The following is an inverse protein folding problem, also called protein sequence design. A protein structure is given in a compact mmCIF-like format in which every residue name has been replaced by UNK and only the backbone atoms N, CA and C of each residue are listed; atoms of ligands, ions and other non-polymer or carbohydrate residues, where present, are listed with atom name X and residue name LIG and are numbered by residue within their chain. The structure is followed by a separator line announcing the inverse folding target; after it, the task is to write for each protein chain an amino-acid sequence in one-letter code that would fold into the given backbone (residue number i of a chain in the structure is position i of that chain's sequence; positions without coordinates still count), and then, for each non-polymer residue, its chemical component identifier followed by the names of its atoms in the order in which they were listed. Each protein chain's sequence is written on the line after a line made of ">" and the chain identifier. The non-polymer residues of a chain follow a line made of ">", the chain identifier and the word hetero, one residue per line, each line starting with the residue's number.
data_IF_894299526374
#
_entry.id   IF_894299526374
#
_cell.length_a   1.000
_cell.length_b   1.000
_cell.length_c   1.000
_cell.angle_alpha   90.00
_cell.angle_beta   90.00
_cell.angle_gamma   90.00
#
_symmetry.space_group_name_H-M   'P 1'
#
loop_
_entity.id
_entity.type
_entity.pdbx_description
1 polymer ?
#
# COMPACT_ATOMS: atom_id res chain seq x y z
N UNK A 1 -60.06 -3.90 -20.85
CA UNK A 1 -58.92 -2.61 -20.01
C UNK A 1 -58.22 -3.33 -18.91
N UNK A 2 -57.60 -3.55 -18.59
CA UNK A 2 -56.13 -3.54 -17.48
C UNK A 2 -55.67 -4.67 -17.30
N UNK A 3 -55.24 -5.30 -17.94
CA UNK A 3 -53.43 -5.74 -17.06
C UNK A 3 -53.40 -6.41 -15.97
N UNK A 4 -52.14 -7.37 -16.21
CA UNK A 4 -52.29 -8.76 -15.85
C UNK A 4 -51.11 -8.61 -14.00
N UNK A 5 -52.03 -9.50 -13.16
CA UNK A 5 -51.69 -10.09 -11.82
C UNK A 5 -50.27 -10.43 -11.83
N UNK A 6 -49.08 -9.65 -11.93
CA UNK A 6 -48.06 -10.30 -12.09
C UNK A 6 -46.95 -10.40 -10.65
N UNK A 7 -47.59 -11.59 -9.98
CA UNK A 7 -46.98 -11.92 -8.37
C UNK A 7 -45.81 -12.09 -8.65
N UNK A 8 -44.47 -11.53 -8.52
CA UNK A 8 -43.46 -11.70 -8.60
C UNK A 8 -42.69 -12.40 -7.27
N UNK A 9 -42.42 -13.73 -7.51
CA UNK A 9 -41.66 -14.57 -6.11
C UNK A 9 -40.21 -14.06 -6.45
N UNK A 10 -39.96 -13.44 -5.68
CA UNK A 10 -38.55 -12.45 -5.54
C UNK A 10 -37.86 -13.67 -4.27
N UNK A 11 -37.09 -14.55 -4.60
CA UNK A 11 -36.61 -14.91 -2.92
C UNK A 11 -35.48 -13.97 -3.04
N UNK A 12 -35.47 -13.31 -1.31
CA UNK A 12 -34.26 -12.15 -1.17
C UNK A 12 -33.44 -13.55 -0.20
N UNK A 13 -32.87 -13.58 -0.96
CA UNK A 13 -30.63 -13.72 -0.83
C UNK A 13 -30.64 -12.28 -0.18
N UNK A 14 -30.21 -12.14 0.93
CA UNK A 14 -28.95 -11.14 1.51
C UNK A 14 -27.83 -11.95 1.67
N UNK A 15 -27.03 -12.64 0.53
CA UNK A 15 -25.91 -13.27 0.97
C UNK A 15 -24.65 -12.38 0.56
N UNK A 16 -23.63 -12.33 1.61
CA UNK A 16 -22.33 -11.87 1.38
C UNK A 16 -21.95 -10.35 1.39
N UNK A 17 -21.56 -9.96 2.72
CA UNK A 17 -20.11 -9.84 2.95
C UNK A 17 -19.94 -8.68 2.07
N UNK A 18 -19.75 -7.06 2.19
CA UNK A 18 -19.40 -6.06 1.90
C UNK A 18 -18.08 -6.21 2.74
N UNK A 19 -17.15 -6.61 2.00
CA UNK A 19 -15.54 -6.78 2.08
C UNK A 19 -15.31 -5.17 2.33
N UNK A 20 -15.38 -4.28 3.05
CA UNK A 20 -14.68 -3.12 3.52
C UNK A 20 -13.21 -3.41 3.08
N UNK A 21 -13.02 -2.85 1.79
CA UNK A 21 -11.97 -2.54 1.43
C UNK A 21 -11.16 -1.77 2.27
N UNK A 22 -10.70 -1.57 2.97
CA UNK A 22 -10.02 0.21 3.62
C UNK A 22 -9.39 0.91 2.35
N UNK A 23 -10.55 1.92 2.39
CA UNK A 23 -10.22 2.86 0.84
C UNK A 23 -8.88 3.66 1.46
N UNK A 24 -7.76 3.12 1.39
CA UNK A 24 -6.52 4.03 1.68
C UNK A 24 -6.50 5.05 0.76
N UNK A 25 -6.76 6.08 1.23
CA UNK A 25 -6.80 7.71 0.77
C UNK A 25 -5.34 8.15 0.63
N UNK A 26 -4.18 8.40 -0.16
CA UNK A 26 -3.45 8.58 -0.11
C UNK A 26 -3.29 9.88 0.28
N UNK A 27 -4.14 10.54 1.35
CA UNK A 27 -4.00 12.33 1.28
C UNK A 27 -2.56 12.59 2.05
N UNK A 28 -1.63 13.06 1.50
CA UNK A 28 -1.02 14.30 1.32
C UNK A 28 -0.04 13.88 2.53
N UNK A 29 1.17 13.36 2.52
CA UNK A 29 2.62 13.33 3.44
C UNK A 29 3.63 14.43 2.97
N UNK A 30 3.50 15.39 3.71
CA UNK A 30 4.67 15.93 3.56
C UNK A 30 5.17 16.40 4.98
N UNK A 31 6.18 16.41 6.07
CA UNK A 31 7.38 16.14 5.35
C UNK A 31 7.83 15.05 6.02
N UNK A 32 8.64 14.30 4.43
CA UNK A 32 8.68 12.84 4.82
C UNK A 32 9.77 12.20 5.35
N UNK A 33 9.38 12.01 6.60
CA UNK A 33 10.02 11.38 7.95
C UNK A 33 9.35 9.71 7.37
N UNK A 34 10.01 8.74 7.21
CA UNK A 34 9.75 7.60 7.13
C UNK A 34 8.53 6.62 8.29
N UNK A 35 7.80 6.29 7.74
CA UNK A 35 7.43 5.34 9.10
C UNK A 35 8.22 4.59 9.54
N UNK A 36 7.98 4.56 10.95
CA UNK A 36 9.52 3.65 11.91
C UNK A 36 8.97 2.19 11.57
N UNK A 37 9.76 1.20 11.81
CA UNK A 37 9.12 -0.25 11.40
C UNK A 37 8.67 -0.60 9.91
N UNK A 38 8.58 0.53 8.85
CA UNK A 38 8.25 0.30 7.61
C UNK A 38 9.71 -0.07 6.80
N UNK A 39 9.62 -0.86 5.71
CA UNK A 39 10.73 -0.79 4.91
C UNK A 39 10.58 -0.24 3.75
N UNK A 40 11.51 0.18 3.37
CA UNK A 40 11.41 0.96 1.71
C UNK A 40 12.59 0.90 0.95
N UNK A 41 11.97 0.53 -0.13
CA UNK A 41 13.14 0.56 -1.29
C UNK A 41 14.33 1.42 -1.95
N UNK A 42 15.47 1.43 -1.67
CA UNK A 42 16.86 2.48 -2.29
C UNK A 42 15.71 3.77 -3.20
N UNK A 43 15.04 2.98 -4.76
CA UNK A 43 14.85 3.39 -5.68
C UNK A 43 13.91 4.60 -5.12
N UNK A 44 12.37 3.80 -4.11
CA UNK A 44 11.66 4.47 -3.72
C UNK A 44 11.71 5.91 -2.44
N UNK A 45 12.76 5.73 -1.86
CA UNK A 45 13.03 6.57 -0.80
C UNK A 45 14.29 7.94 -1.99
N UNK A 46 14.86 7.09 -3.11
CA UNK A 46 15.18 8.41 -3.77
C UNK A 46 14.52 9.60 -5.12
N UNK A 47 13.43 8.80 -5.51
CA UNK A 47 12.43 9.22 -5.96
C UNK A 47 11.45 9.94 -5.54
N UNK A 48 10.48 9.21 -4.38
CA UNK A 48 9.37 10.04 -3.98
C UNK A 48 9.89 10.80 -2.30
N UNK A 49 10.26 10.28 -1.97
CA UNK A 49 11.16 10.87 -0.74
C UNK A 49 12.26 12.00 -0.82
N UNK A 50 12.96 12.06 -1.99
CA UNK A 50 14.48 12.64 -2.59
C UNK A 50 15.40 12.79 -1.61
N UNK A 51 15.63 11.86 -1.20
CA UNK A 51 16.66 11.30 0.06
C UNK A 51 17.78 11.36 -0.85
N UNK A 52 18.93 11.47 -0.80
CA UNK A 52 20.53 11.20 -1.45
C UNK A 52 20.83 9.67 -0.87
N UNK A 53 19.99 8.63 -1.40
CA UNK A 53 20.48 7.42 -1.31
C UNK A 53 21.14 6.89 -2.55
N UNK A 54 22.63 6.14 -2.21
CA UNK A 54 23.44 5.69 -3.39
C UNK A 54 23.15 4.48 -3.56
N UNK A 55 22.91 3.38 -2.99
CA UNK A 55 21.76 2.22 -2.71
C UNK A 55 20.67 2.18 -3.48
N UNK A 56 20.23 2.38 -4.62
CA UNK A 56 19.01 2.10 -5.41
C UNK A 56 18.41 0.98 -5.24
N UNK A 57 19.03 -0.60 -5.32
CA UNK A 57 18.48 -1.56 -5.85
C UNK A 57 19.09 -2.43 -3.88
N UNK A 58 18.71 -1.63 -2.99
CA UNK A 58 19.01 -1.90 -1.37
C UNK A 58 17.54 -1.98 -0.62
N UNK A 59 17.06 -2.21 0.56
CA UNK A 59 16.17 -2.48 1.64
C UNK A 59 16.51 -1.79 2.34
N UNK A 60 15.82 -0.58 2.92
CA UNK A 60 16.11 0.53 4.32
C UNK A 60 14.64 0.24 4.89
N UNK A 61 15.12 -0.29 6.48
CA UNK A 61 14.02 -0.16 7.44
C UNK A 61 14.23 1.22 7.87
N UNK A 62 12.88 1.77 8.30
CA UNK A 62 12.80 3.06 8.93
C UNK A 62 13.29 2.88 10.66
N UNK A 63 14.30 3.24 11.53
CA UNK A 63 13.85 3.70 12.82
C UNK A 63 13.46 4.68 13.45
N UNK A 64 12.58 4.50 14.76
CA UNK A 64 12.04 5.76 15.02
C UNK A 64 13.04 6.70 15.36
N UNK A 65 12.69 8.50 14.68
CA UNK A 65 13.24 9.20 14.58
C UNK A 65 13.69 9.50 13.03
N UNK A 66 13.11 8.60 12.28
CA UNK A 66 13.05 8.77 10.92
C UNK A 66 14.46 8.58 9.90
N UNK A 67 14.95 7.94 10.89
CA UNK A 67 16.40 7.75 10.56
C UNK A 67 16.12 5.88 9.58
N UNK A 68 17.29 5.99 8.09
CA UNK A 68 17.08 4.52 7.64
C UNK A 68 18.01 4.10 8.35
N UNK A 69 18.34 2.82 8.03
CA UNK A 69 19.21 1.91 8.27
C UNK A 69 19.26 0.92 7.08
N UNK A 70 20.19 0.75 6.50
CA UNK A 70 20.32 -0.98 5.78
C UNK A 70 19.95 -2.22 5.71
N UNK A 71 18.68 -2.90 5.73
CA UNK A 71 18.55 -4.10 5.96
C UNK A 71 19.17 -5.07 5.13
N UNK A 72 19.11 -4.76 3.83
CA UNK A 72 19.52 -5.74 2.54
C UNK A 72 20.29 -4.01 1.69
N UNK A 73 21.75 -4.79 1.17
CA UNK A 73 22.52 -3.62 0.52
C UNK A 73 22.33 -4.59 -0.86
N UNK A 74 22.00 -5.93 -0.74
CA UNK A 74 21.47 -5.85 -2.28
C UNK A 74 20.30 -6.94 -2.22
N UNK A 75 19.90 -5.77 -3.15
CA UNK A 75 18.17 -6.37 -3.32
C UNK A 75 18.08 -6.52 -4.80
N UNK A 76 17.98 -7.58 -5.63
CA UNK A 76 18.29 -7.89 -7.48
C UNK A 76 16.66 -7.35 -7.56
N UNK A 77 15.71 -7.59 -6.74
CA UNK A 77 14.58 -7.47 -7.23
C UNK A 77 13.71 -6.61 -5.83
N UNK A 78 13.90 -4.78 -6.31
CA UNK A 78 12.98 -4.23 -4.76
C UNK A 78 11.61 -3.85 -5.24
N UNK A 79 10.43 -4.59 -4.26
CA UNK A 79 8.94 -4.38 -4.94
C UNK A 79 8.21 -3.55 -3.83
N UNK A 80 6.99 -3.32 -4.35
CA UNK A 80 5.86 -2.78 -3.35
C UNK A 80 5.74 -1.82 -2.68
N UNK A 81 4.56 -1.54 -2.28
CA UNK A 81 4.36 -0.31 -1.24
C UNK A 81 4.73 -0.90 0.32
N UNK A 82 4.98 -1.95 0.65
CA UNK A 82 5.79 -2.85 1.51
C UNK A 82 7.36 -3.49 0.51
N UNK A 83 8.22 -2.66 1.09
CA UNK A 83 9.27 -2.89 0.12
C UNK A 83 9.96 -4.33 0.86
N UNK A 84 10.39 -5.15 -0.49
CA UNK A 84 10.76 -6.63 -0.08
C UNK A 84 12.03 -6.92 -0.84
N UNK A 85 12.95 -7.98 -0.75
CA UNK A 85 13.61 -8.36 -1.98
C UNK A 85 13.32 -9.69 -1.75
N UNK A 86 12.75 -10.05 -3.79
CA UNK A 86 12.66 -10.68 -3.98
C UNK A 86 13.91 -11.90 -4.99
#
# INVERSE_FOLDING_TARGET
>A
MHFPTLLTLLPALPLAFASTLPTLSPRQAAPVACLPGSTYCGWYLQENLFWNIVQRNALFTCQPGGTIVVEKSVCRVCEGPQAHCA
#
